data_IF_010584771648
#
_entry.id   IF_010584771648
#
_cell.length_a   1.000
_cell.length_b   1.000
_cell.length_c   1.000
_cell.angle_alpha   90.00
_cell.angle_beta   90.00
_cell.angle_gamma   90.00
#
_symmetry.space_group_name_H-M   'P 1'
#
loop_
_entity.id
_entity.type
_entity.pdbx_description
1 polymer ?
#
# COMPACT_ATOMS: atom_id res chain seq x y z
N UNK A 1 4.87 -10.77 -5.72
CA UNK A 1 3.55 -10.37 -6.02
C UNK A 1 3.60 -9.79 -7.23
N UNK A 2 2.55 -9.98 -8.07
CA UNK A 2 2.65 -9.44 -9.47
C UNK A 2 1.61 -8.03 -9.16
N UNK A 3 2.57 -7.30 -9.59
CA UNK A 3 1.83 -6.13 -9.29
C UNK A 3 0.97 -5.02 -10.51
N UNK A 4 0.53 -4.61 -11.04
CA UNK A 4 -0.03 -4.41 -12.37
C UNK A 4 0.49 -3.22 -12.51
N UNK A 5 1.04 -2.58 -11.42
CA UNK A 5 1.79 -0.98 -12.24
C UNK A 5 2.72 -1.25 -10.87
N UNK A 6 4.25 -1.13 -11.91
CA UNK A 6 5.83 -0.57 -11.53
C UNK A 6 5.60 0.84 -11.42
N UNK A 7 5.94 0.75 -9.84
CA UNK A 7 6.34 2.51 -9.75
C UNK A 7 7.88 1.81 -9.21
N UNK A 8 8.13 3.11 -9.85
CA UNK A 8 9.50 3.48 -10.08
C UNK A 8 10.59 4.10 -8.75
N UNK A 9 11.07 3.85 -8.11
CA UNK A 9 11.89 4.40 -6.97
C UNK A 9 12.01 5.61 -6.76
N UNK A 10 11.50 6.23 -5.73
CA UNK A 10 11.56 7.44 -5.21
C UNK A 10 12.96 7.79 -4.80
N UNK A 11 14.15 8.50 -5.00
CA UNK A 11 15.29 8.99 -4.44
C UNK A 11 15.51 9.73 -4.76
N UNK A 12 15.19 10.40 -5.06
CA UNK A 12 15.48 12.32 -5.33
C UNK A 12 14.17 13.36 -5.88
N UNK A 13 14.26 14.48 -5.44
CA UNK A 13 13.70 15.67 -5.73
C UNK A 13 12.73 15.44 -6.96
N UNK A 14 13.51 15.64 -8.11
CA UNK A 14 12.89 15.04 -9.12
C UNK A 14 11.90 14.55 -9.52
N UNK A 15 12.14 13.02 -8.77
CA UNK A 15 11.60 12.00 -8.88
C UNK A 15 9.85 12.11 -7.93
N UNK A 16 10.68 13.03 -6.73
CA UNK A 16 9.11 12.98 -5.56
C UNK A 16 8.43 13.49 -6.29
N UNK A 17 8.66 15.05 -6.69
CA UNK A 17 7.49 16.20 -7.53
C UNK A 17 6.54 15.44 -8.80
N UNK A 18 7.75 14.24 -9.41
CA UNK A 18 6.57 14.15 -10.30
C UNK A 18 5.88 12.78 -9.81
N UNK A 19 6.14 12.38 -9.11
CA UNK A 19 5.26 11.46 -8.22
C UNK A 19 3.78 12.05 -7.39
N UNK A 20 4.27 13.24 -6.73
CA UNK A 20 3.24 14.33 -6.35
C UNK A 20 2.20 14.63 -7.12
N UNK A 21 2.47 14.71 -8.62
CA UNK A 21 1.66 15.00 -9.71
C UNK A 21 0.81 14.45 -9.85
N UNK A 22 1.40 13.18 -10.06
CA UNK A 22 0.75 12.06 -10.49
C UNK A 22 -0.47 11.31 -9.03
N UNK A 23 0.68 11.48 -7.44
CA UNK A 23 -1.10 11.54 -6.66
C UNK A 23 -1.94 12.55 -6.69
N UNK A 24 -1.78 13.80 -6.93
CA UNK A 24 -2.59 14.43 -7.22
C UNK A 24 -3.53 14.82 -8.08
N UNK A 25 -3.28 13.90 -9.24
CA UNK A 25 -4.13 13.65 -10.24
C UNK A 25 -4.99 12.38 -9.90
N UNK A 26 -4.22 11.05 -9.57
CA UNK A 26 -5.48 10.39 -8.76
C UNK A 26 -6.10 10.46 -7.99
N UNK A 27 -5.73 11.60 -6.59
CA UNK A 27 -6.55 12.01 -5.67
C UNK A 27 -8.11 12.85 -6.15
N UNK A 28 -7.60 13.33 -7.14
CA UNK A 28 -8.70 14.66 -7.72
C UNK A 28 -9.91 13.66 -8.74
N UNK A 29 -9.62 12.39 -8.85
CA UNK A 29 -10.43 11.32 -9.57
C UNK A 29 -11.30 10.52 -8.34
N UNK A 30 -10.40 10.36 -7.27
CA UNK A 30 -10.71 9.65 -6.20
C UNK A 30 -11.53 10.20 -5.70
N UNK A 31 -11.87 11.64 -5.68
CA UNK A 31 -12.73 12.47 -4.41
C UNK A 31 -14.13 12.79 -5.37
N UNK A 32 -14.04 12.05 -6.85
CA UNK A 32 -15.52 12.48 -6.99
C UNK A 32 -15.96 11.17 -7.32
N UNK A 33 -15.85 9.75 -6.24
CA UNK A 33 -16.21 8.58 -6.58
C UNK A 33 -17.35 8.66 -4.94
N UNK A 34 -18.42 7.99 -5.38
CA UNK A 34 -19.25 7.72 -3.94
C UNK A 34 -18.89 6.37 -2.89
N UNK A 35 -19.60 6.70 -1.95
CA UNK A 35 -19.13 6.00 -0.78
C UNK A 35 -19.17 4.60 -1.22
N UNK A 36 -20.03 4.48 -2.17
CA UNK A 36 -19.77 2.60 -2.21
C UNK A 36 -18.30 2.15 -3.10
N UNK A 37 -18.39 3.33 -4.21
CA UNK A 37 -16.85 2.97 -4.67
C UNK A 37 -15.89 3.03 -4.00
N UNK A 38 -15.65 3.51 -2.62
CA UNK A 38 -14.75 3.88 -1.77
C UNK A 38 -14.54 2.80 -1.08
N UNK A 39 -15.56 1.96 -0.78
CA UNK A 39 -15.84 1.15 0.28
C UNK A 39 -15.01 -0.30 -0.68
N UNK A 40 -15.45 -0.12 -1.65
CA UNK A 40 -14.73 -1.13 -2.73
C UNK A 40 -13.57 -1.35 -2.78
N UNK A 41 -13.20 -0.26 -2.74
CA UNK A 41 -11.56 0.38 -3.16
C UNK A 41 -10.70 -0.29 -1.25
N UNK A 42 -11.71 0.26 -0.34
CA UNK A 42 -10.93 -0.19 0.58
C UNK A 42 -11.15 -1.44 1.53
N UNK A 43 -12.28 -2.26 1.08
CA UNK A 43 -12.54 -3.96 0.80
C UNK A 43 -11.05 -4.57 0.36
N UNK A 44 -11.13 -4.09 -1.23
CA UNK A 44 -10.07 -4.82 -1.72
C UNK A 44 -8.65 -4.96 -1.21
N UNK A 45 -7.95 -3.71 -0.68
CA UNK A 45 -7.05 -3.21 0.02
C UNK A 45 -7.15 -4.13 1.26
N UNK A 46 -7.79 -4.33 1.94
CA UNK A 46 -7.86 -4.53 3.81
C UNK A 46 -7.90 -5.85 3.22
N UNK A 47 -8.57 -6.86 2.28
CA UNK A 47 -8.74 -8.38 2.21
C UNK A 47 -7.21 -8.73 1.10
N UNK A 48 -6.49 -7.63 0.30
CA UNK A 48 -5.15 -8.07 -0.12
C UNK A 48 -4.45 -7.92 1.05
N UNK A 49 -4.16 -7.02 2.04
CA UNK A 49 -2.96 -6.70 2.86
C UNK A 49 -3.73 -8.29 3.94
N UNK A 50 -4.79 -8.56 4.51
CA UNK A 50 -4.84 -9.68 5.04
C UNK A 50 -4.38 -10.90 4.90
N UNK A 51 -4.52 -11.12 3.40
CA UNK A 51 -4.18 -12.21 2.37
C UNK A 51 -2.37 -12.37 2.25
N UNK A 52 -2.35 -11.52 2.38
CA UNK A 52 -0.49 -11.01 2.20
C UNK A 52 -0.14 -11.00 4.10
N UNK A 53 -0.81 -10.81 5.15
CA UNK A 53 -0.36 -10.87 6.08
C UNK A 53 1.03 -11.21 6.91
N UNK A 54 1.34 -12.87 6.74
CA UNK A 54 2.17 -13.65 6.88
C UNK A 54 3.34 -13.59 6.09
N UNK A 55 3.55 -13.25 4.65
CA UNK A 55 4.88 -12.65 4.03
C UNK A 55 4.97 -11.34 4.48
N UNK A 56 3.92 -10.49 4.52
CA UNK A 56 4.50 -8.70 5.12
C UNK A 56 5.00 -8.99 6.30
N UNK A 57 4.77 -9.92 7.37
CA UNK A 57 4.90 -9.58 8.77
C UNK A 57 6.51 -10.30 8.87
N UNK A 58 6.61 -11.07 8.07
CA UNK A 58 8.63 -12.12 7.70
C UNK A 58 9.31 -11.09 7.22
N UNK A 59 8.48 -10.15 5.71
CA UNK A 59 9.21 -9.06 5.88
C UNK A 59 9.72 -7.47 6.26
N UNK A 60 9.03 -7.14 7.20
CA UNK A 60 8.92 -6.69 7.99
C UNK A 60 9.91 -6.45 9.32
N UNK A 61 9.98 -8.01 9.67
CA UNK A 61 10.82 -7.97 11.13
C UNK A 61 12.44 -8.35 10.35
N UNK A 62 12.69 -8.80 9.00
CA UNK A 62 13.69 -9.17 8.37
C UNK A 62 14.28 -8.34 7.69
N UNK A 63 13.61 -7.20 7.33
CA UNK A 63 14.10 -5.41 7.10
C UNK A 63 14.86 -5.00 8.11
N UNK A 64 13.98 -4.59 8.99
CA UNK A 64 14.08 -3.90 10.35
C UNK A 64 14.54 -4.52 11.52
N UNK A 65 14.79 -6.25 11.84
CA UNK A 65 14.88 -6.34 12.97
C UNK A 65 14.12 -5.73 14.29
N UNK A 66 12.78 -5.33 14.24
CA UNK A 66 12.35 -4.89 15.24
C UNK A 66 10.91 -5.99 15.47
N UNK A 67 10.12 -6.73 16.69
CA UNK A 67 9.17 -6.99 17.40
C UNK A 67 9.49 -8.39 16.47
N UNK A 68 7.98 -9.11 16.68
CA UNK A 68 8.17 -10.66 16.78
C UNK A 68 6.87 -10.52 15.10
N UNK A 69 6.82 -11.99 14.56
CA UNK A 69 6.34 -12.09 13.03
C UNK A 69 4.89 -11.96 13.62
N UNK A 70 4.57 -12.70 15.05
CA UNK A 70 3.05 -13.31 15.11
C UNK A 70 2.35 -11.51 15.39
N UNK A 71 2.94 -10.97 16.26
CA UNK A 71 2.28 -9.88 16.36
C UNK A 71 1.73 -8.62 15.35
N UNK A 72 3.27 -8.96 13.71
CA UNK A 72 2.95 -8.22 12.84
C UNK A 72 1.78 -9.04 12.14
N UNK A 73 1.74 -10.55 12.07
CA UNK A 73 0.57 -11.04 11.44
C UNK A 73 -0.75 -10.47 11.70
N UNK A 74 -1.29 -10.18 13.18
CA UNK A 74 -2.09 -9.96 13.54
C UNK A 74 -2.51 -8.54 13.62
N UNK A 75 -1.25 -7.26 13.14
CA UNK A 75 -1.75 -5.74 12.39
C UNK A 75 -2.02 -6.19 11.37
N UNK A 76 -2.15 -7.30 10.77
CA UNK A 76 -1.92 -7.38 9.22
C UNK A 76 -3.50 -7.91 8.83
N UNK A 77 -4.16 -8.66 9.92
CA UNK A 77 -5.34 -8.86 9.66
C UNK A 77 -6.26 -7.77 9.89
#
# INVERSE_FOLDING_TARGET
MDFKLDYGVCDSIEKLEQELVRVRAAQRIFATYTQEQVDAIFRACATAADKARIPLAKLAVEETGMGIVEDKVIKNH
#
